data_IF_837478371224
#
_entry.id   IF_837478371224
#
_cell.length_a   1.000
_cell.length_b   1.000
_cell.length_c   1.000
_cell.angle_alpha   90.00
_cell.angle_beta   90.00
_cell.angle_gamma   90.00
#
_symmetry.space_group_name_H-M   'P 1'
#
loop_
_entity.id
_entity.type
_entity.pdbx_description
1 polymer ?
#
# COMPACT_ATOMS: atom_id res chain seq x y z
N UNK A 1 -5.01 -9.79 23.86
CA UNK A 1 -4.96 -10.13 22.64
C UNK A 1 -6.08 -10.38 21.94
N UNK A 2 -6.75 -9.53 21.28
CA UNK A 2 -8.21 -9.72 20.96
C UNK A 2 -7.96 -9.93 19.75
N UNK A 3 -8.67 -11.07 18.91
CA UNK A 3 -8.28 -11.99 17.80
C UNK A 3 -9.76 -12.08 16.89
N UNK A 4 -9.83 -12.00 15.80
CA UNK A 4 -11.39 -12.74 14.98
C UNK A 4 -10.51 -13.11 13.76
N UNK A 5 -11.59 -13.84 13.16
CA UNK A 5 -11.29 -14.41 11.51
C UNK A 5 -12.40 -13.39 10.90
N UNK A 6 -12.08 -13.08 9.49
CA UNK A 6 -13.16 -12.40 8.65
C UNK A 6 -13.20 -12.95 7.35
N UNK A 7 -14.36 -13.24 6.57
CA UNK A 7 -14.30 -13.78 5.43
C UNK A 7 -14.60 -13.03 4.40
N UNK A 8 -13.52 -12.77 3.50
CA UNK A 8 -13.44 -11.79 2.66
C UNK A 8 -13.44 -12.38 1.53
N UNK A 9 -13.64 -13.88 1.32
CA UNK A 9 -13.91 -14.67 0.12
C UNK A 9 -12.92 -13.82 -1.47
N UNK A 10 -11.86 -13.27 -1.07
CA UNK A 10 -10.99 -12.52 -2.04
C UNK A 10 -11.95 -11.38 -3.03
N UNK A 11 -12.72 -10.68 -1.91
CA UNK A 11 -13.47 -9.76 -2.61
C UNK A 11 -13.07 -8.57 -2.20
N UNK A 12 -13.61 -7.10 -2.84
CA UNK A 12 -13.00 -6.41 -2.49
C UNK A 12 -14.49 -5.73 -1.50
N UNK A 13 -13.39 -4.90 -0.31
CA UNK A 13 -14.78 -4.33 0.69
C UNK A 13 -14.10 -3.44 1.74
N UNK A 14 -14.83 -2.82 2.47
CA UNK A 14 -14.40 -1.96 3.34
C UNK A 14 -15.07 -2.52 4.93
N UNK A 15 -13.70 -2.05 6.22
CA UNK A 15 -14.34 -2.31 7.38
C UNK A 15 -14.38 -1.08 7.68
N UNK A 16 -15.66 -0.98 8.92
CA UNK A 16 -15.70 -0.23 10.15
C UNK A 16 -15.38 -0.86 11.32
N UNK A 17 -14.63 -0.26 12.03
CA UNK A 17 -13.80 -1.18 13.52
C UNK A 17 -14.27 -0.05 14.21
N UNK A 18 -15.30 -0.55 15.15
CA UNK A 18 -15.80 0.39 16.52
C UNK A 18 -14.99 0.19 17.49
N UNK A 19 -14.40 0.86 18.06
CA UNK A 19 -13.84 -0.04 19.74
C UNK A 19 -14.06 1.62 20.17
N UNK A 20 -14.70 0.51 21.53
CA UNK A 20 -14.75 0.98 22.69
C UNK A 20 -13.53 0.82 23.87
N UNK A 21 -13.29 1.22 24.97
CA UNK A 21 -12.37 1.45 25.86
C UNK A 21 -12.64 1.69 26.99
N UNK A 22 -12.06 1.64 28.30
CA UNK A 22 -12.35 2.25 29.57
C UNK A 22 -10.85 3.02 29.80
N UNK A 23 -11.44 4.50 29.22
CA UNK A 23 -10.14 5.29 29.53
C UNK A 23 -9.28 5.53 28.46
N UNK A 24 -8.35 6.18 28.22
CA UNK A 24 -7.42 6.38 27.09
C UNK A 24 -6.66 5.11 26.84
N UNK A 25 -6.58 4.10 25.44
CA UNK A 25 -5.76 2.92 25.66
C UNK A 25 -4.92 3.79 24.42
N UNK A 26 -3.49 2.68 24.29
CA UNK A 26 -3.23 2.53 23.09
C UNK A 26 -3.02 1.17 22.11
N UNK A 27 -3.53 0.97 21.27
CA UNK A 27 -4.04 0.35 20.64
C UNK A 27 -3.31 -0.11 19.31
N UNK A 28 -2.80 -1.84 19.24
CA UNK A 28 -2.11 -1.93 17.86
C UNK A 28 -3.37 -2.81 17.15
N UNK A 29 -3.75 -2.34 15.69
CA UNK A 29 -4.51 -2.87 15.44
C UNK A 29 -3.60 -3.72 14.03
N UNK A 30 -3.78 -4.84 13.69
CA UNK A 30 -3.25 -5.86 12.80
C UNK A 30 -4.52 -7.00 11.93
N UNK A 31 -4.29 -6.74 10.36
CA UNK A 31 -4.91 -7.52 9.38
C UNK A 31 -4.38 -7.70 8.65
N UNK A 32 -4.28 -8.86 8.70
CA UNK A 32 -3.15 -10.24 8.17
C UNK A 32 -3.56 -11.04 7.37
N UNK A 33 -3.27 -11.85 6.21
CA UNK A 33 -4.09 -13.00 5.47
C UNK A 33 -3.89 -14.29 6.61
N UNK A 34 -4.38 -14.86 6.80
CA UNK A 34 -4.93 -16.21 7.68
C UNK A 34 -4.23 -17.09 7.39
N UNK A 35 -3.99 -17.51 6.05
CA UNK A 35 -3.34 -18.50 5.40
C UNK A 35 -1.60 -17.89 4.74
N UNK A 36 -1.50 -16.87 5.11
CA UNK A 36 -0.39 -16.67 4.59
C UNK A 36 0.48 -15.43 5.90
N UNK A 37 1.48 -16.25 7.04
CA UNK A 37 2.03 -15.35 7.88
C UNK A 37 2.94 -14.26 6.81
N UNK A 38 3.05 -12.86 7.79
CA UNK A 38 3.83 -11.47 7.39
C UNK A 38 2.63 -10.86 6.13
N UNK A 39 1.53 -11.36 5.53
CA UNK A 39 0.60 -10.63 4.72
C UNK A 39 -0.06 -10.15 5.47
N UNK A 40 0.36 -8.49 5.87
CA UNK A 40 -0.21 -7.65 6.40
C UNK A 40 -0.77 -6.76 5.69
N UNK A 41 -2.34 -6.60 5.61
CA UNK A 41 -3.04 -5.87 5.16
C UNK A 41 -3.16 -4.19 5.51
N UNK A 42 -2.92 -4.24 7.01
CA UNK A 42 -3.06 -3.41 8.14
C UNK A 42 -2.22 -3.51 9.19
N UNK A 43 -1.23 -2.58 9.69
CA UNK A 43 -0.53 -2.65 11.06
C UNK A 43 -0.50 -0.80 11.53
N UNK A 44 -1.81 -0.70 12.32
CA UNK A 44 -1.53 0.40 12.53
C UNK A 44 -1.83 0.62 14.35
N UNK A 45 -0.87 1.66 14.68
CA UNK A 45 -0.98 1.99 15.98
C UNK A 45 -1.75 3.34 16.51
N UNK A 46 -2.77 2.89 17.07
CA UNK A 46 -3.79 4.62 17.81
C UNK A 46 -4.13 4.98 18.82
N UNK A 47 -4.43 5.74 19.28
CA UNK A 47 -4.94 5.94 20.91
C UNK A 47 -6.60 6.06 20.86
N UNK A 48 -7.18 5.31 21.66
CA UNK A 48 -8.60 5.34 21.42
C UNK A 48 -9.04 5.90 23.58
N UNK A 49 -9.78 7.32 23.28
CA UNK A 49 -10.57 8.18 24.16
C UNK A 49 -11.76 7.40 24.51
N UNK A 50 -12.31 6.50 25.41
CA UNK A 50 -13.38 5.87 25.31
C UNK A 50 -13.75 5.02 24.50
N UNK A 51 -14.20 5.74 22.81
CA UNK A 51 -13.94 5.58 21.96
C UNK A 51 -13.67 5.75 20.41
N UNK A 52 -13.71 4.81 19.77
CA UNK A 52 -13.18 5.49 18.75
C UNK A 52 -13.90 4.39 17.03
N UNK A 53 -14.02 5.09 16.18
CA UNK A 53 -14.38 4.59 14.62
C UNK A 53 -13.71 4.53 13.98
N UNK A 54 -12.72 3.52 13.07
CA UNK A 54 -11.46 3.51 12.42
C UNK A 54 -12.43 2.79 11.23
N UNK A 55 -11.89 3.04 9.68
CA UNK A 55 -11.98 2.73 8.48
C UNK A 55 -10.88 1.81 7.32
N UNK A 56 -11.06 0.59 7.12
CA UNK A 56 -9.92 0.14 6.39
C UNK A 56 -10.85 -0.41 5.22
N UNK A 57 -9.83 0.41 4.17
CA UNK A 57 -10.57 -0.59 2.69
C UNK A 57 -9.21 -1.24 2.13
N UNK A 58 -10.10 -2.76 1.39
CA UNK A 58 -9.54 -3.89 1.20
C UNK A 58 -9.54 -4.20 -0.54
N UNK A 59 -9.71 -3.09 -1.70
CA UNK A 59 -9.46 -3.06 -3.05
C UNK A 59 -8.77 -4.75 -3.85
N UNK A 60 -8.08 -4.97 -2.48
CA UNK A 60 -7.41 -6.87 -2.75
C UNK A 60 -7.58 -7.10 -1.16
N UNK A 61 -8.03 -8.47 -1.31
CA UNK A 61 -7.96 -9.42 -0.07
C UNK A 61 -7.60 -10.42 -0.18
N UNK A 62 -7.40 -11.33 0.86
CA UNK A 62 -7.40 -12.66 0.60
C UNK A 62 -8.69 -13.71 1.00
N UNK A 63 -8.51 -14.78 1.04
CA UNK A 63 -9.42 -15.65 1.25
C UNK A 63 -10.53 -15.15 2.76
N UNK A 64 -9.21 -15.27 3.66
CA UNK A 64 -9.68 -14.96 5.51
C UNK A 64 -8.57 -13.83 5.75
N UNK A 65 -8.97 -12.85 6.57
CA UNK A 65 -8.51 -12.19 6.94
C UNK A 65 -8.48 -12.52 8.96
N UNK A 66 -7.23 -12.25 9.44
CA UNK A 66 -6.94 -12.25 10.61
C UNK A 66 -7.10 -10.87 11.24
N UNK A 67 -8.19 -9.95 12.00
CA UNK A 67 -8.16 -9.16 12.79
C UNK A 67 -6.90 -9.05 14.14
N UNK A 68 -6.43 -8.87 14.60
CA UNK A 68 -5.85 -8.92 15.70
C UNK A 68 -5.57 -7.41 16.37
N UNK A 69 -5.96 -7.22 17.48
CA UNK A 69 -5.93 -5.94 18.40
C UNK A 69 -5.33 -5.74 19.50
N UNK A 70 -4.34 -5.73 19.88
CA UNK A 70 -3.11 -5.50 21.27
C UNK A 70 -3.43 -4.30 22.11
N UNK A 71 -3.51 -4.28 23.03
CA UNK A 71 -3.33 -3.25 24.19
C UNK A 71 -1.71 -3.06 24.76
N UNK A 72 -1.08 -1.79 24.29
CA UNK A 72 0.01 -1.62 24.46
C UNK A 72 0.50 -0.99 25.67
N UNK A 73 -0.26 -0.32 26.36
CA UNK A 73 -0.50 0.07 27.77
C UNK A 73 -0.51 -1.06 28.89
N UNK A 74 -1.35 -2.35 28.28
CA UNK A 74 -1.28 -3.31 29.58
C UNK A 74 -1.59 -4.71 29.23
N UNK A 75 -1.02 -5.45 29.69
CA UNK A 75 -1.29 -6.81 29.04
C UNK A 75 -2.52 -7.54 29.53
N UNK A 76 -4.12 -6.66 30.09
CA UNK A 76 -5.41 -6.99 30.12
C UNK A 76 -6.18 -6.71 29.01
N UNK A 77 -6.54 -7.37 27.93
CA UNK A 77 -7.90 -6.65 27.60
C UNK A 77 -9.42 -6.41 27.69
N UNK A 78 -9.87 -6.75 29.28
CA UNK A 78 -10.92 -7.31 29.62
C UNK A 78 -12.09 -5.96 29.58
N UNK A 79 -11.47 -5.01 29.21
CA UNK A 79 -12.57 -3.61 29.44
C UNK A 79 -12.07 -2.90 27.28
N UNK A 80 -12.06 -3.79 26.47
CA UNK A 80 -12.09 -3.33 25.58
C UNK A 80 -13.21 -4.27 24.57
N UNK A 81 -14.01 -3.32 23.73
CA UNK A 81 -15.35 -4.00 22.95
C UNK A 81 -14.72 -3.75 21.74
N UNK A 82 -15.04 -4.45 20.75
CA UNK A 82 -14.70 -4.22 19.27
C UNK A 82 -15.81 -4.47 18.12
N UNK A 83 -16.71 -4.10 17.98
CA UNK A 83 -17.44 -4.45 16.71
C UNK A 83 -17.02 -3.74 15.46
N UNK A 84 -17.14 -4.96 14.37
CA UNK A 84 -16.82 -4.91 12.64
C UNK A 84 -18.09 -4.96 12.05
N UNK A 85 -18.09 -3.82 11.28
CA UNK A 85 -19.02 -4.08 10.07
C UNK A 85 -18.21 -3.78 8.50
N UNK A 86 -18.32 -4.91 8.08
CA UNK A 86 -17.88 -5.14 6.39
C UNK A 86 -19.22 -4.27 5.62
N UNK A 87 -18.64 -3.29 4.58
CA UNK A 87 -19.34 -2.45 3.69
C UNK A 87 -18.66 -2.54 2.69
N UNK A 88 -19.27 -3.00 1.44
CA UNK A 88 -18.60 -2.88 0.08
C UNK A 88 -17.94 -1.45 -0.10
N UNK A 89 -16.85 -1.80 -1.02
CA UNK A 89 -16.18 -1.05 -1.27
C UNK A 89 -16.08 0.08 -2.06
N UNK A 90 -15.70 1.38 -1.50
CA UNK A 90 -15.93 2.94 -2.42
C UNK A 90 -14.85 3.10 -3.27
N UNK A 91 -15.07 2.49 -4.44
CA UNK A 91 -13.89 2.81 -5.96
C UNK A 91 -14.17 3.74 -6.54
N UNK A 92 -13.50 4.51 -6.77
CA UNK A 92 -13.93 5.31 -8.58
C UNK A 92 -13.69 4.82 -9.71
N UNK A 93 -14.42 5.79 -10.52
CA UNK A 93 -14.80 5.27 -12.10
C UNK A 93 -13.50 6.31 -12.53
N UNK A 94 -12.28 5.67 -12.33
CA UNK A 94 -10.96 6.10 -12.79
C UNK A 94 -10.73 5.62 -14.12
N UNK A 95 -10.25 6.20 -15.32
CA UNK A 95 -9.95 5.44 -16.67
C UNK A 95 -8.33 4.72 -16.13
N UNK A 96 -8.45 3.19 -16.76
CA UNK A 96 -7.41 2.24 -16.53
C UNK A 96 -7.43 2.11 -17.85
N UNK A 97 -6.43 2.29 -18.77
CA UNK A 97 -5.48 1.87 -19.95
C UNK A 97 -5.17 0.28 -20.26
N UNK A 98 -5.08 -0.30 -20.91
CA UNK A 98 -4.70 -1.65 -20.65
C UNK A 98 -3.40 -2.14 -20.85
N UNK A 99 -2.20 -1.40 -21.07
CA UNK A 99 -1.21 -0.98 -20.02
C UNK A 99 -0.67 -1.01 -18.88
N UNK A 100 -1.73 0.17 -18.25
CA UNK A 100 -1.63 -0.39 -16.93
C UNK A 100 -2.55 -1.70 -16.35
N UNK A 101 -3.94 -2.38 -16.79
CA UNK A 101 -4.38 -3.37 -16.72
C UNK A 101 -3.46 -4.44 -16.60
N UNK A 102 -2.53 -4.84 -17.67
CA UNK A 102 -1.58 -5.78 -17.45
C UNK A 102 -0.14 -5.66 -16.66
N UNK A 103 -0.21 -4.39 -15.59
CA UNK A 103 0.48 -4.52 -14.82
C UNK A 103 0.09 -3.96 -13.36
N UNK A 104 -1.39 -4.25 -13.37
CA UNK A 104 -1.94 -4.51 -11.62
C UNK A 104 -1.89 -6.04 -12.23
N UNK A 105 -2.66 -6.85 -13.21
CA UNK A 105 -2.15 -8.34 -13.17
C UNK A 105 -0.73 -9.02 -12.54
N UNK A 106 0.44 -8.12 -12.44
CA UNK A 106 1.40 -8.69 -12.54
C UNK A 106 1.66 -8.03 -10.23
N UNK A 107 1.55 -7.27 -10.37
CA UNK A 107 1.80 -6.37 -9.29
C UNK A 107 0.99 -6.51 -8.04
N UNK A 108 -0.28 -6.46 -8.15
CA UNK A 108 -1.30 -7.20 -7.21
C UNK A 108 -1.12 -8.37 -6.62
N UNK A 109 -0.73 -9.89 -7.13
CA UNK A 109 -0.54 -10.77 -6.50
C UNK A 109 1.59 -10.62 -6.40
N UNK A 110 1.81 -10.03 -6.87
CA UNK A 110 3.26 -9.94 -6.44
C UNK A 110 3.64 -9.20 -5.01
N UNK A 111 2.32 -7.95 -4.98
CA UNK A 111 2.68 -7.23 -3.63
C UNK A 111 1.95 -8.57 -2.51
N UNK A 112 1.09 -8.96 -3.01
CA UNK A 112 0.68 -10.07 -1.79
C UNK A 112 1.10 -11.51 -1.30
N UNK A 113 2.40 -11.66 -2.31
CA UNK A 113 2.70 -12.96 -1.87
C UNK A 113 4.04 -12.84 -1.73
N UNK A 114 5.25 -11.57 -2.23
CA UNK A 114 6.27 -11.31 -1.77
C UNK A 114 6.61 -11.56 -0.74
N UNK A 115 5.98 -11.52 0.64
CA UNK A 115 6.24 -11.28 2.19
C UNK A 115 6.37 -12.35 2.32
N UNK A 116 6.49 -13.60 1.94
CA UNK A 116 6.44 -14.77 2.04
C UNK A 116 7.19 -15.95 1.02
N UNK A 117 7.33 -15.34 -0.23
CA UNK A 117 7.95 -16.08 -1.03
C UNK A 117 9.74 -15.58 -0.61
N UNK A 118 10.50 -16.66 -2.03
CA UNK A 118 11.81 -16.45 -1.13
C UNK A 118 12.32 -15.55 -2.63
N UNK A 119 13.03 -14.55 -2.24
CA UNK A 119 13.92 -13.60 -3.15
C UNK A 119 15.18 -14.63 -3.58
N UNK A 120 16.05 -13.79 -4.46
CA UNK A 120 17.48 -14.47 -5.23
C UNK A 120 18.43 -13.56 -4.79
N UNK A 121 19.38 -13.72 -5.24
CA UNK A 121 20.79 -13.04 -5.07
C UNK A 121 20.92 -12.36 -6.58
N UNK A 122 20.56 -13.06 -7.53
CA UNK A 122 20.06 -13.03 -8.83
C UNK A 122 18.83 -12.43 -9.44
N UNK A 123 18.22 -11.67 -8.62
CA UNK A 123 17.06 -11.33 -8.66
C UNK A 123 15.67 -12.76 -9.30
N UNK A 124 14.75 -13.19 -8.65
CA UNK A 124 13.94 -13.64 -9.07
C UNK A 124 12.96 -13.02 -9.87
N UNK A 125 12.44 -13.71 -10.83
CA UNK A 125 11.80 -13.11 -11.58
C UNK A 125 10.53 -13.32 -11.20
N UNK A 126 9.62 -12.11 -11.74
CA UNK A 126 8.32 -12.20 -11.49
C UNK A 126 7.76 -11.66 -12.95
N UNK A 127 6.55 -11.85 -13.85
CA UNK A 127 6.28 -11.89 -15.48
C UNK A 127 4.63 -11.74 -15.54
N UNK A 128 4.42 -10.90 -16.30
CA UNK A 128 2.88 -11.52 -16.81
C UNK A 128 3.20 -12.05 -17.72
N UNK A 129 1.48 -12.56 -18.25
CA UNK A 129 1.93 -13.61 -19.41
C UNK A 129 2.31 -12.84 -20.67
N UNK A 130 2.25 -11.62 -21.37
CA UNK A 130 3.12 -11.11 -22.08
C UNK A 130 4.25 -11.15 -22.47
N UNK A 131 4.76 -10.96 -20.80
CA UNK A 131 6.17 -10.31 -20.52
C UNK A 131 6.69 -9.46 -21.07
N UNK A 132 5.63 -8.04 -20.66
CA UNK A 132 5.58 -6.57 -21.07
C UNK A 132 6.31 -5.56 -19.98
N UNK A 133 5.92 -6.63 -18.66
CA UNK A 133 6.25 -6.22 -17.40
C UNK A 133 6.87 -7.07 -16.09
N UNK A 134 8.35 -6.71 -16.22
CA UNK A 134 9.01 -7.68 -14.85
C UNK A 134 9.39 -7.10 -13.71
N UNK A 135 9.20 -7.74 -12.75
CA UNK A 135 9.35 -7.39 -11.47
C UNK A 135 10.58 -8.93 -11.27
N UNK A 136 12.23 -8.18 -10.35
CA UNK A 136 13.27 -9.20 -10.30
C UNK A 136 13.11 -8.69 -8.47
N UNK A 137 13.31 -9.71 -7.93
CA UNK A 137 12.74 -10.08 -6.59
C UNK A 137 14.34 -9.96 -5.85
N UNK A 138 15.22 -9.26 -5.43
CA UNK A 138 16.28 -9.59 -4.65
C UNK A 138 16.26 -9.43 -3.23
N UNK A 139 17.28 -10.43 -2.82
CA UNK A 139 17.36 -10.04 -1.33
C UNK A 139 17.35 -8.79 -0.89
N UNK A 140 18.52 -7.82 -1.70
CA UNK A 140 18.57 -6.64 -1.59
C UNK A 140 19.12 -6.03 -2.83
N UNK A 141 19.21 -4.98 -3.17
CA UNK A 141 19.49 -4.09 -4.30
C UNK A 141 20.81 -3.42 -4.17
N UNK A 142 21.43 -3.52 -5.02
CA UNK A 142 22.97 -2.84 -4.94
C UNK A 142 23.04 -1.90 -6.54
N UNK A 143 23.94 -0.96 -6.02
CA UNK A 143 24.66 -0.18 -7.57
C UNK A 143 24.83 -0.48 -8.49
N UNK A 144 24.71 -1.04 -9.93
CA UNK A 144 25.39 -1.34 -10.47
C UNK A 144 26.68 -1.38 -10.50
N UNK A 145 27.20 0.42 -10.86
CA UNK A 145 28.40 0.85 -10.68
C UNK A 145 29.79 0.55 -9.49
N UNK A 146 29.18 0.51 -8.47
CA UNK A 146 29.81 0.98 -7.10
C UNK A 146 29.47 -0.28 -6.47
N UNK A 147 28.84 -1.29 -6.57
CA UNK A 147 28.11 -2.44 -5.95
C UNK A 147 27.65 -2.16 -4.22
N UNK A 148 27.89 -1.25 -3.97
CA UNK A 148 27.03 -0.41 -2.90
C UNK A 148 25.82 -0.66 -2.50
N UNK A 149 25.36 -1.29 -1.38
CA UNK A 149 24.12 -1.52 -0.74
C UNK A 149 22.73 -0.37 -0.77
N UNK A 150 21.91 -0.48 -1.55
CA UNK A 150 20.95 0.60 -2.13
C UNK A 150 20.10 0.58 -0.81
N UNK A 151 19.71 2.15 0.03
CA UNK A 151 18.91 2.14 0.97
C UNK A 151 17.11 2.64 0.32
N UNK A 152 17.25 1.93 -0.93
CA UNK A 152 15.44 1.71 -1.78
C UNK A 152 15.04 0.53 -1.27
N UNK A 153 13.23 0.31 -1.20
CA UNK A 153 12.79 -0.94 -1.01
C UNK A 153 12.91 -1.66 -2.94
N UNK A 154 12.57 -0.64 -3.39
CA UNK A 154 12.38 -0.33 -5.14
C UNK A 154 13.27 0.17 -5.91
N UNK A 155 13.45 0.42 -7.09
CA UNK A 155 13.92 0.90 -8.26
C UNK A 155 13.28 0.34 -9.54
N UNK A 156 12.86 1.13 -10.56
CA UNK A 156 12.84 0.91 -11.94
C UNK A 156 13.93 1.03 -12.69
N UNK A 157 14.40 0.33 -14.09
CA UNK A 157 15.26 0.47 -14.87
C UNK A 157 14.38 1.46 -15.84
N UNK A 158 15.10 2.84 -16.09
CA UNK A 158 14.60 3.76 -17.49
C UNK A 158 14.45 3.05 -18.47
N UNK A 159 15.43 2.46 -18.91
CA UNK A 159 15.58 1.63 -20.18
C UNK A 159 15.03 0.59 -20.50
N UNK A 160 15.11 -0.73 -19.21
CA UNK A 160 13.99 -1.65 -19.26
C UNK A 160 13.08 -1.70 -18.77
N UNK A 161 12.16 -1.02 -17.99
CA UNK A 161 11.00 -1.07 -17.56
C UNK A 161 10.65 -1.96 -16.56
N UNK A 162 12.23 -3.00 -16.27
CA UNK A 162 12.11 -3.33 -14.84
C UNK A 162 11.92 -3.20 -13.52
N UNK A 163 11.28 -3.55 -13.12
CA UNK A 163 11.33 -3.11 -11.45
C UNK A 163 12.35 -3.77 -10.44
N UNK A 164 13.08 -3.20 -9.34
CA UNK A 164 13.80 -4.11 -8.75
C UNK A 164 13.42 -4.00 -7.15
N UNK A 165 12.94 -5.47 -6.67
CA UNK A 165 12.29 -5.00 -5.62
C UNK A 165 13.52 -5.72 -4.25
N UNK A 166 13.50 -5.05 -3.10
CA UNK A 166 14.74 -5.62 -1.81
C UNK A 166 13.59 -6.32 -0.95
N UNK A 167 14.08 -7.43 -1.22
CA UNK A 167 12.91 -7.94 -0.06
C UNK A 167 13.08 -7.62 1.45
N UNK A 168 14.44 -7.44 1.83
CA UNK A 168 14.26 -7.29 3.22
C UNK A 168 14.07 -5.56 3.85
N UNK A 169 13.22 -4.93 2.40
CA UNK A 169 13.08 -3.71 2.74
C UNK A 169 11.61 -3.73 2.53
N UNK A 170 11.16 -4.60 1.95
CA UNK A 170 9.78 -4.92 1.10
C UNK A 170 8.66 -5.39 2.14
N UNK A 171 9.58 -6.50 2.79
CA UNK A 171 8.58 -7.53 4.18
C UNK A 171 7.72 -6.60 5.00
N UNK A 172 8.69 -5.19 5.34
CA UNK A 172 8.40 -4.41 6.32
C UNK A 172 7.19 -3.37 6.08
N UNK A 173 6.66 -3.51 4.86
CA UNK A 173 5.25 -3.10 4.55
C UNK A 173 4.11 -3.71 4.51
N UNK A 174 3.05 -2.79 4.48
CA UNK A 174 1.59 -3.57 4.51
C UNK A 174 1.69 -3.88 2.94
N UNK A 175 0.67 -4.69 2.45
CA UNK A 175 0.02 -5.27 1.08
C UNK A 175 -0.09 -3.28 0.64
N UNK A 176 -1.09 -2.78 0.70
CA UNK A 176 -1.06 -1.29 0.43
C UNK A 176 -0.37 -0.16 0.28
N UNK A 177 0.60 -0.61 1.30
CA UNK A 177 1.96 0.33 1.17
C UNK A 177 3.16 -0.50 -0.29
N UNK A 178 2.72 -1.23 -0.33
CA UNK A 178 3.96 -1.97 -1.20
C UNK A 178 3.18 -1.78 -2.73
N UNK A 179 2.00 -1.86 -2.98
CA UNK A 179 1.12 -1.66 -3.73
C UNK A 179 1.60 -0.27 -4.08
N UNK A 180 1.51 0.79 -3.10
CA UNK A 180 2.29 2.20 -3.51
C UNK A 180 3.56 2.62 -4.07
N UNK A 181 4.22 1.79 -3.14
CA UNK A 181 5.84 1.89 -4.03
C UNK A 181 5.79 0.82 -5.64
N UNK A 182 4.91 -0.07 -5.89
CA UNK A 182 5.22 -0.68 -7.00
C UNK A 182 4.73 0.22 -7.65
N UNK A 183 3.15 1.23 -7.64
CA UNK A 183 2.82 2.14 -8.74
C UNK A 183 3.75 3.24 -8.70
N UNK A 184 4.40 3.77 -7.76
CA UNK A 184 5.26 4.43 -8.16
C UNK A 184 6.47 4.45 -9.04
N UNK A 185 7.27 2.97 -9.08
CA UNK A 185 8.30 3.03 -9.79
C UNK A 185 7.57 2.99 -11.33
N UNK A 186 6.42 2.04 -11.42
CA UNK A 186 5.17 2.00 -12.98
C UNK A 186 5.49 3.54 -13.17
N UNK A 187 4.80 3.99 -12.87
CA UNK A 187 4.82 5.73 -12.83
C UNK A 187 5.98 6.56 -13.35
N UNK A 188 7.26 5.96 -12.80
CA UNK A 188 8.70 6.43 -13.90
C UNK A 188 8.50 6.39 -15.19
N UNK A 189 7.84 5.16 -15.62
CA UNK A 189 7.84 5.15 -17.33
C UNK A 189 6.67 5.41 -17.62
N UNK A 190 5.56 4.86 -17.19
CA UNK A 190 4.27 4.93 -17.87
C UNK A 190 3.79 6.36 -17.21
N UNK A 191 3.16 6.75 -17.70
CA UNK A 191 2.24 8.10 -17.30
C UNK A 191 0.60 8.11 -17.96
N UNK A 192 -0.32 8.01 -17.41
CA UNK A 192 -1.68 8.49 -17.58
C UNK A 192 -1.55 9.87 -18.37
N UNK A 193 -2.00 9.69 -19.96
CA UNK A 193 -2.04 11.05 -20.78
C UNK A 193 -3.33 11.88 -20.61
N UNK A 194 -4.19 11.14 -20.16
CA UNK A 194 -5.59 12.09 -19.31
C UNK A 194 -5.35 12.82 -17.93
N UNK A 195 -4.16 12.48 -17.40
CA UNK A 195 -3.94 13.85 -16.15
C UNK A 195 -2.80 14.90 -16.55
N UNK A 196 -2.97 15.79 -16.50
CA UNK A 196 -2.12 16.90 -16.69
C UNK A 196 -1.08 16.71 -16.04
N UNK A 197 -0.02 15.64 -16.02
CA UNK A 197 0.88 15.82 -14.90
C UNK A 197 2.01 16.34 -15.47
N UNK A 198 2.78 17.11 -14.51
CA UNK A 198 3.63 18.19 -14.16
C UNK A 198 5.37 17.26 -14.67
N UNK A 199 5.99 18.12 -14.83
CA UNK A 199 7.56 17.86 -16.29
C UNK A 199 8.50 16.94 -15.57
N UNK A 200 8.42 17.55 -13.66
CA UNK A 200 8.96 16.70 -12.88
C UNK A 200 8.79 15.33 -12.47
N UNK A 201 9.38 14.57 -12.56
CA UNK A 201 9.98 13.02 -12.68
C UNK A 201 9.12 12.67 -11.64
N UNK A 202 9.61 13.17 -10.37
CA UNK A 202 9.39 12.01 -9.24
C UNK A 202 8.21 12.78 -8.85
N UNK A 203 7.46 14.25 -9.12
CA UNK A 203 6.25 14.49 -9.06
C UNK A 203 5.25 13.97 -9.91
N UNK A 204 5.63 13.99 -10.85
CA UNK A 204 4.59 13.43 -12.06
C UNK A 204 4.72 11.83 -11.80
N UNK A 205 5.73 10.58 -11.39
CA UNK A 205 5.33 9.81 -11.05
C UNK A 205 4.30 9.56 -10.00
N UNK A 206 4.45 10.49 -8.53
CA UNK A 206 3.86 10.53 -7.60
C UNK A 206 2.51 10.83 -7.59
N UNK A 207 2.19 11.50 -8.36
CA UNK A 207 0.80 11.97 -8.97
C UNK A 207 -0.10 11.25 -9.80
N UNK A 208 0.42 10.21 -10.56
CA UNK A 208 0.00 9.38 -11.42
C UNK A 208 -0.11 8.02 -10.49
N UNK A 209 0.71 7.49 -9.77
CA UNK A 209 0.78 6.52 -8.89
C UNK A 209 -0.75 7.19 -7.51
N UNK A 210 -0.48 7.90 -7.32
CA UNK A 210 -2.03 8.21 -6.20
C UNK A 210 -3.15 7.95 -7.43
N UNK A 211 -3.24 8.47 -8.08
CA UNK A 211 -4.55 8.41 -9.24
C UNK A 211 -4.49 7.04 -9.11
N UNK A 212 -3.96 6.47 -9.66
CA UNK A 212 -4.00 4.93 -9.63
C UNK A 212 -4.53 3.96 -8.40
N UNK A 213 -3.89 4.36 -7.63
CA UNK A 213 -4.27 4.01 -6.28
C UNK A 213 -5.51 4.50 -5.57
N UNK A 214 -5.45 5.68 -5.46
CA UNK A 214 -6.45 5.87 -4.54
C UNK A 214 -8.10 5.48 -5.74
N UNK A 215 -7.51 5.80 -6.80
CA UNK A 215 -8.77 5.67 -7.88
C UNK A 215 -9.23 3.91 -7.63
N UNK A 216 -8.18 3.17 -7.48
CA UNK A 216 -8.48 1.41 -7.24
C UNK A 216 -9.18 1.60 -5.61
N UNK A 217 -9.25 2.62 -4.67
CA UNK A 217 -9.74 1.90 -3.36
C UNK A 217 -8.89 2.31 -2.36
N UNK A 218 -7.55 2.27 -2.86
CA UNK A 218 -7.27 2.25 -1.65
C UNK A 218 -6.73 3.38 -0.54
N UNK A 219 -6.18 3.05 0.59
CA UNK A 219 -6.40 3.98 1.56
C UNK A 219 -5.51 5.12 1.44
N UNK A 220 -5.83 6.56 1.44
CA UNK A 220 -5.01 7.81 1.44
C UNK A 220 -3.36 7.54 2.86
N UNK A 221 -4.27 7.09 3.67
CA UNK A 221 -3.43 6.82 4.69
C UNK A 221 -2.43 6.06 4.73
N UNK A 222 -2.38 4.92 4.03
CA UNK A 222 -1.15 4.02 3.61
C UNK A 222 -0.33 4.90 2.51
N UNK A 223 -0.66 5.34 1.70
CA UNK A 223 -0.32 6.29 0.75
C UNK A 223 0.60 7.57 1.55
N UNK A 224 0.26 8.20 2.33
CA UNK A 224 0.42 8.87 3.17
C UNK A 224 1.96 8.49 4.02
N UNK A 225 2.00 7.67 4.84
CA UNK A 225 2.61 6.59 5.06
C UNK A 225 3.48 6.21 4.41
N UNK A 226 3.41 5.74 3.22
CA UNK A 226 4.76 5.39 2.18
C UNK A 226 5.47 6.61 1.86
N UNK A 227 4.94 7.95 1.53
CA UNK A 227 5.51 9.23 1.67
C UNK A 227 5.82 9.85 2.59
N UNK A 228 5.85 9.58 3.77
CA UNK A 228 6.26 10.40 5.12
C UNK A 228 7.81 8.93 5.27
N UNK A 229 7.68 8.10 5.15
CA UNK A 229 8.52 7.09 5.39
C UNK A 229 9.34 6.08 4.43
N UNK A 230 8.83 6.58 3.44
CA UNK A 230 9.81 5.82 2.09
C UNK A 230 10.43 7.10 1.60
N UNK A 231 9.84 7.59 0.61
CA UNK A 231 9.83 8.37 -0.13
C UNK A 231 10.72 9.69 -0.05
N UNK A 232 9.71 10.17 0.77
CA UNK A 232 10.00 11.60 1.64
C UNK A 232 10.60 12.04 2.67
N UNK A 233 11.54 10.50 3.18
CA UNK A 233 12.21 10.19 4.70
C UNK A 233 13.45 11.62 5.41
N UNK A 234 13.57 11.76 4.45
CA UNK A 234 14.74 12.85 4.68
C UNK A 234 14.21 14.42 4.37
N UNK A 235 14.37 15.34 5.48
CA UNK A 235 13.21 16.47 5.44
C UNK A 235 14.49 17.73 4.96
N UNK A 236 14.29 17.31 3.53
CA UNK A 236 14.80 18.86 2.50
C UNK A 236 13.87 19.41 2.01
N UNK A 237 13.68 20.44 1.59
CA UNK A 237 12.84 21.98 1.24
C UNK A 237 12.42 21.75 0.05
N UNK A 238 13.22 20.38 -1.15
CA UNK A 238 12.57 19.51 -2.38
C UNK A 238 11.25 18.72 -1.85
N UNK A 239 11.72 17.79 -0.68
CA UNK A 239 10.98 16.86 -0.24
C UNK A 239 9.71 17.31 0.60
N UNK A 240 9.69 18.89 1.35
CA UNK A 240 8.67 19.42 1.85
C UNK A 240 7.52 19.91 1.14
N UNK A 241 8.09 20.64 -0.16
CA UNK A 241 7.83 21.09 -1.42
C UNK A 241 6.97 19.69 -1.59
N UNK A 242 7.47 18.49 -2.36
CA UNK A 242 7.00 17.58 -2.98
C UNK A 242 5.81 16.97 -2.40
N UNK A 243 5.81 17.02 -0.97
CA UNK A 243 4.64 16.06 0.05
C UNK A 243 3.64 17.40 0.22
N UNK A 244 3.88 18.35 0.10
CA UNK A 244 2.62 19.61 -0.31
C UNK A 244 1.72 19.67 -1.24
N UNK A 245 2.28 18.88 -2.67
CA UNK A 245 1.56 18.93 -4.22
C UNK A 245 1.53 17.43 -3.80
N UNK A 246 1.85 16.93 -3.10
CA UNK A 246 0.82 14.87 -2.84
C UNK A 246 -0.15 15.57 -1.77
N UNK A 247 -0.32 16.22 -0.80
CA UNK A 247 -1.26 16.59 -0.03
C UNK A 247 -2.34 17.37 -0.64
N UNK A 248 -2.03 17.80 -1.50
CA UNK A 248 -3.05 18.75 -2.25
C UNK A 248 -3.44 17.76 -3.41
N UNK A 249 -2.93 17.02 -4.38
CA UNK A 249 -3.53 16.06 -4.53
C UNK A 249 -4.63 15.15 -4.34
N UNK A 250 -4.18 14.73 -3.46
CA UNK A 250 -5.33 13.95 -2.47
C UNK A 250 -6.37 14.68 -1.67
N UNK A 251 -5.98 15.85 -1.57
CA UNK A 251 -7.98 16.92 -0.76
C UNK A 251 -8.32 17.09 -2.33
N UNK A 252 -7.62 17.56 -3.71
CA UNK A 252 -8.23 17.52 -4.92
C UNK A 252 -8.83 16.47 -5.50
N UNK A 253 -8.50 15.28 -4.96
CA UNK A 253 -8.97 13.86 -5.60
C UNK A 253 -10.27 13.33 -5.03
N UNK A 254 -10.18 13.39 -3.72
CA UNK A 254 -12.10 13.37 -2.84
C UNK A 254 -12.06 14.69 -3.16
N UNK A 255 -12.45 15.39 -3.52
CA UNK A 255 -13.43 16.40 -3.97
C UNK A 255 -13.60 16.77 -5.66
N UNK A 256 -13.12 16.01 -6.23
CA UNK A 256 -13.47 15.81 -7.39
C UNK A 256 -14.58 14.64 -7.73
N UNK A 257 -16.12 15.05 -8.56
CA UNK A 257 -16.99 14.12 -8.70
C UNK A 257 -16.57 13.42 -9.55
N UNK A 258 -15.98 12.12 -9.13
CA UNK A 258 -15.30 10.99 -9.99
C UNK A 258 -16.41 10.30 -9.96
N UNK A 259 -17.36 9.52 -10.62
CA UNK A 259 -18.70 8.41 -10.69
C UNK A 259 -17.55 7.37 -10.16
N UNK A 260 -18.56 7.43 -8.73
CA UNK A 260 -18.10 5.51 -8.31
C UNK A 260 -18.21 4.74 -9.03
N UNK A 261 -17.30 3.63 -9.09
CA UNK A 261 -17.94 1.93 -9.87
C UNK A 261 -19.15 1.66 -9.35
N UNK A 262 -20.36 1.46 -9.72
CA UNK A 262 -21.56 0.94 -9.21
C UNK A 262 -21.16 -0.65 -9.12
#
# INVERSE_FOLDING_TARGET
MISTIIESNNKEFSISLSLKTEGKKRLRICLEDTGKPNSKYADRTINVDNSRSIYFNFPVSPKQLTLKIVNLNELNDKNIQVTTMLTPLRSYNIWIDEPTQKFLKLSIPFAQVCGFEQASPNGRIFTNKSKSYTIKFFDIIRDYKTGRLLNTPARIGHQTGNIEVAKIKFDKYTIPMRMMILLHEYSHVYRNPKIGLPIDDEVGADINALYLYLGLGFSKIDAICVYANVFLKAQTQGNVKRMRKIMDYIAKFENQDFAYRK
#
